data_IF_112794506022
#
_entry.id   IF_112794506022
#
_cell.length_a   1.000
_cell.length_b   1.000
_cell.length_c   1.000
_cell.angle_alpha   90.00
_cell.angle_beta   90.00
_cell.angle_gamma   90.00
#
_symmetry.space_group_name_H-M   'P 1'
#
loop_
_entity.id
_entity.type
_entity.pdbx_description
1 polymer ?
#
# COMPACT_ATOMS: atom_id res chain seq x y z
N UNK A 1 -6.89 15.31 -10.88
CA UNK A 1 -5.61 15.54 -10.30
C UNK A 1 -5.13 14.07 -10.82
N UNK A 2 -3.47 14.36 -10.85
CA UNK A 2 -2.93 13.10 -11.15
C UNK A 2 -2.99 12.27 -9.76
N UNK A 3 -3.00 10.96 -9.58
CA UNK A 3 -3.34 9.96 -8.49
C UNK A 3 -2.02 10.64 -7.14
N UNK A 4 -0.67 10.44 -7.70
CA UNK A 4 0.32 10.25 -6.76
C UNK A 4 0.41 12.21 -6.58
N UNK A 5 0.15 12.83 -7.48
CA UNK A 5 0.13 14.43 -6.99
C UNK A 5 -0.92 14.67 -6.04
N UNK A 6 -2.03 13.71 -5.43
CA UNK A 6 -3.26 13.72 -4.87
C UNK A 6 -2.57 12.85 -3.47
N UNK A 7 -1.92 11.78 -3.68
CA UNK A 7 -1.09 10.99 -2.27
C UNK A 7 -0.43 11.87 -1.47
N UNK A 8 0.72 13.32 -2.74
CA UNK A 8 1.19 14.03 -1.89
C UNK A 8 0.69 14.94 -1.19
N UNK A 9 -0.18 15.57 -2.29
CA UNK A 9 -1.04 16.48 -1.35
C UNK A 9 -1.67 16.22 0.14
N UNK A 10 -2.16 14.42 0.61
CA UNK A 10 -2.82 14.12 1.47
C UNK A 10 -1.31 14.04 2.68
N UNK A 11 -0.39 13.35 2.18
CA UNK A 11 0.55 13.65 3.25
C UNK A 11 0.95 15.06 3.61
N UNK A 12 1.12 16.21 2.72
CA UNK A 12 1.53 17.25 3.10
C UNK A 12 0.32 18.08 3.92
N UNK A 13 -0.72 17.88 3.93
CA UNK A 13 -2.34 18.53 4.56
C UNK A 13 -3.20 17.96 5.16
N UNK A 14 -3.00 16.54 5.01
CA UNK A 14 -4.03 15.86 6.23
C UNK A 14 -3.06 15.78 7.59
N UNK A 15 -4.06 15.90 9.12
CA UNK A 15 -3.28 15.76 9.96
C UNK A 15 -4.35 14.13 10.73
N UNK A 16 -4.97 13.92 9.83
CA UNK A 16 -5.82 12.51 10.55
C UNK A 16 -5.85 11.87 9.58
N UNK A 17 -6.20 10.14 10.00
CA UNK A 17 -6.83 9.29 9.23
C UNK A 17 -7.82 9.56 8.55
N UNK A 18 -8.94 10.23 9.63
CA UNK A 18 -10.30 10.33 8.38
C UNK A 18 -10.16 11.48 7.73
N UNK A 19 -9.46 12.40 7.42
CA UNK A 19 -9.06 13.62 6.74
C UNK A 19 -8.47 13.15 5.22
N UNK A 20 -7.59 12.15 5.86
CA UNK A 20 -6.62 11.61 4.08
C UNK A 20 -7.56 10.59 3.62
N UNK A 21 -8.47 9.57 4.22
CA UNK A 21 -9.34 8.71 3.55
C UNK A 21 -10.72 9.64 2.76
N UNK A 22 -10.96 10.64 3.68
CA UNK A 22 -11.89 11.52 2.80
C UNK A 22 -11.16 12.20 1.84
N UNK A 23 -10.62 12.77 1.58
CA UNK A 23 -9.59 13.49 1.08
C UNK A 23 -8.95 12.24 -0.63
N UNK A 24 -8.86 11.25 0.06
CA UNK A 24 -8.46 9.85 -0.74
C UNK A 24 -9.67 9.19 -1.35
N UNK A 25 -10.93 9.34 -0.65
CA UNK A 25 -12.26 9.20 -1.66
C UNK A 25 -12.74 9.57 -3.06
N UNK A 26 -12.53 11.50 -2.39
CA UNK A 26 -13.46 12.28 -2.78
C UNK A 26 -12.81 13.11 -4.02
N UNK A 27 -11.87 13.54 -3.65
CA UNK A 27 -10.48 14.31 -4.26
C UNK A 27 -10.77 13.89 -5.94
N UNK A 28 -11.92 14.84 -6.82
CA UNK A 28 -11.77 14.22 -8.42
C UNK A 28 -10.28 13.83 -9.10
N UNK A 29 -10.02 12.56 -9.32
CA UNK A 29 -9.00 11.61 -10.33
C UNK A 29 -8.87 11.87 -11.94
N UNK A 30 -7.81 12.15 -12.25
CA UNK A 30 -7.37 12.00 -13.56
C UNK A 30 -7.04 10.87 -14.20
N UNK A 31 -7.30 9.77 -13.34
CA UNK A 31 -6.84 8.64 -14.00
C UNK A 31 -6.88 7.56 -12.57
N UNK A 32 -7.93 6.55 -12.91
CA UNK A 32 -8.28 5.56 -11.54
C UNK A 32 -6.87 4.95 -11.04
N UNK A 33 -7.04 4.58 -9.67
CA UNK A 33 -5.69 4.20 -8.63
C UNK A 33 -6.08 3.21 -7.56
N UNK A 34 -5.55 2.31 -6.95
CA UNK A 34 -5.61 1.99 -5.62
C UNK A 34 -4.95 2.93 -4.69
N UNK A 35 -5.34 2.50 -3.28
CA UNK A 35 -4.79 3.29 -2.41
C UNK A 35 -4.92 2.33 -0.93
N UNK A 36 -3.91 2.20 -0.77
CA UNK A 36 -3.59 1.56 0.97
C UNK A 36 -3.24 2.54 2.09
N UNK A 37 -4.20 2.56 3.01
CA UNK A 37 -4.06 3.74 3.74
C UNK A 37 -4.35 3.11 5.54
N UNK A 38 -3.27 3.28 6.10
CA UNK A 38 -3.24 3.04 7.48
C UNK A 38 -2.75 4.02 8.75
N UNK A 39 -3.75 4.35 9.75
CA UNK A 39 -3.34 5.24 10.70
C UNK A 39 -2.60 4.40 12.25
N UNK A 40 -2.74 5.36 13.11
CA UNK A 40 -2.13 4.95 14.43
C UNK A 40 -2.97 4.06 15.37
N UNK A 41 -4.03 4.63 15.30
CA UNK A 41 -5.10 3.44 16.16
C UNK A 41 -5.49 2.29 15.39
N UNK A 42 -6.28 1.46 16.55
CA UNK A 42 -6.14 -0.31 16.02
C UNK A 42 -7.92 0.62 15.54
N UNK A 43 -7.87 -0.34 13.90
CA UNK A 43 -9.07 -0.18 13.16
C UNK A 43 -9.24 1.19 11.93
N UNK A 44 -8.26 1.97 12.02
CA UNK A 44 -7.38 2.96 11.20
C UNK A 44 -6.51 2.51 10.22
N UNK A 45 -7.11 1.43 9.49
CA UNK A 45 -7.12 0.58 8.01
C UNK A 45 -8.09 0.53 7.17
N UNK A 46 -7.46 0.60 5.71
CA UNK A 46 -8.28 0.38 4.32
C UNK A 46 -7.58 0.32 3.52
N UNK A 47 -8.09 -0.27 2.37
CA UNK A 47 -8.30 -0.19 1.11
C UNK A 47 -9.09 0.49 0.27
N UNK A 48 -8.60 1.39 -0.84
CA UNK A 48 -9.52 2.88 -1.80
C UNK A 48 -9.45 2.12 -3.05
N UNK A 49 -10.45 1.80 -3.61
CA UNK A 49 -10.65 1.73 -4.89
C UNK A 49 -11.05 2.73 -5.93
N UNK A 50 -10.43 3.29 -6.63
CA UNK A 50 -10.63 4.96 -7.06
C UNK A 50 -11.13 4.33 -8.55
N UNK A 51 -12.29 4.96 -8.87
CA UNK A 51 -12.32 5.61 -10.40
C UNK A 51 -12.25 7.60 -10.36
N UNK A 52 -12.38 7.57 -11.56
CA UNK A 52 -12.45 9.68 -11.72
C UNK A 52 -12.73 10.66 -10.25
N UNK A 53 -14.21 9.90 -10.15
CA UNK A 53 -15.58 10.08 -9.66
C UNK A 53 -15.75 9.02 -8.81
N UNK A 54 -15.84 8.51 -8.35
CA UNK A 54 -16.37 7.04 -7.83
C UNK A 54 -15.40 6.61 -6.56
N UNK A 55 -15.62 5.82 -5.62
CA UNK A 55 -14.79 4.95 -4.26
C UNK A 55 -15.93 3.87 -3.78
N UNK A 56 -14.56 3.08 -3.34
CA UNK A 56 -15.34 1.37 -2.97
C UNK A 56 -14.24 1.15 -1.90
N UNK A 57 -14.03 1.56 -0.74
CA UNK A 57 -13.62 1.33 0.57
C UNK A 57 -13.71 -0.31 0.81
N UNK A 58 -12.89 -0.57 1.28
CA UNK A 58 -12.64 -2.14 2.22
C UNK A 58 -11.80 -1.85 3.47
N UNK A 59 -12.04 -1.81 4.58
CA UNK A 59 -11.62 -1.73 5.52
C UNK A 59 -10.54 -2.71 6.03
N UNK A 60 -9.82 -3.03 6.64
CA UNK A 60 -8.77 -3.70 6.99
C UNK A 60 -9.46 -4.51 7.92
N UNK A 61 -8.90 -5.76 8.14
CA UNK A 61 -7.91 -6.38 7.01
C UNK A 61 -8.13 -6.69 5.84
N UNK A 62 -7.51 -6.32 4.64
CA UNK A 62 -7.45 -6.11 3.07
C UNK A 62 -6.67 -6.13 2.13
N UNK A 63 -6.14 -6.50 1.48
CA UNK A 63 -4.89 -6.51 0.69
C UNK A 63 -5.31 -5.82 -0.90
N UNK A 64 -4.85 -5.66 -1.46
CA UNK A 64 -4.93 -5.55 -3.19
C UNK A 64 -3.61 -5.51 -3.87
N UNK A 65 -3.97 -5.92 -4.90
CA UNK A 65 -3.00 -6.17 -6.52
C UNK A 65 -3.56 -5.26 -7.28
N UNK A 66 -3.60 -5.89 -8.68
CA UNK A 66 -3.94 -4.83 -9.64
C UNK A 66 -5.14 -4.86 -10.70
N UNK A 67 -5.87 -5.37 -9.85
CA UNK A 67 -7.41 -6.02 -10.47
C UNK A 67 -8.65 -5.48 -9.25
N UNK A 68 -10.06 -4.83 -9.92
CA UNK A 68 -11.12 -4.43 -9.01
C UNK A 68 -11.59 -5.89 -8.08
N UNK A 69 -11.28 -5.13 -7.06
CA UNK A 69 -11.85 -6.19 -6.08
C UNK A 69 -13.48 -6.00 -5.56
N UNK A 70 -14.01 -4.49 -5.44
CA UNK A 70 -15.24 -4.01 -4.72
C UNK A 70 -15.72 -3.01 -5.46
N UNK A 71 -15.02 -2.94 -7.15
CA UNK A 71 -15.88 -2.30 -7.76
C UNK A 71 -16.13 -3.14 -9.27
N UNK A 72 -17.43 -3.00 -9.98
CA UNK A 72 -17.68 -3.78 -11.00
C UNK A 72 -16.32 -3.53 -12.37
N UNK A 73 -15.93 -3.13 -12.26
CA UNK A 73 -14.73 -2.06 -13.66
C UNK A 73 -14.41 -3.99 -14.05
N UNK A 74 -14.63 -2.95 -15.35
CA UNK A 74 -13.85 -4.16 -16.32
C UNK A 74 -12.35 -4.12 -17.02
N UNK A 75 -11.80 -4.67 -16.89
CA UNK A 75 -10.39 -4.35 -17.49
C UNK A 75 -9.12 -4.92 -17.52
N UNK A 76 -8.26 -5.27 -17.87
CA UNK A 76 -7.21 -6.07 -18.11
C UNK A 76 -6.17 -5.88 -16.90
N UNK A 77 -6.09 -6.46 -15.67
CA UNK A 77 -5.13 -6.42 -14.39
C UNK A 77 -4.03 -6.31 -14.72
N UNK A 78 -2.95 -5.54 -14.53
CA UNK A 78 -1.62 -4.89 -14.65
C UNK A 78 -0.76 -6.31 -13.70
N UNK A 79 0.04 -6.46 -14.59
CA UNK A 79 1.32 -7.67 -13.80
C UNK A 79 0.80 -8.80 -14.28
N UNK A 80 1.51 -10.08 -13.99
CA UNK A 80 1.01 -11.21 -13.60
C UNK A 80 0.40 -11.92 -12.55
N UNK A 81 -0.57 -12.84 -12.51
CA UNK A 81 -1.66 -13.59 -11.52
C UNK A 81 -1.88 -12.66 -10.55
N UNK A 82 -2.19 -11.18 -11.28
CA UNK A 82 -2.86 -10.37 -9.94
C UNK A 82 -3.86 -10.92 -8.91
N UNK A 83 -4.90 -12.14 -9.92
CA UNK A 83 -5.85 -12.45 -8.45
C UNK A 83 -5.45 -13.50 -7.74
N UNK A 84 -4.27 -13.92 -8.13
CA UNK A 84 -3.84 -15.40 -7.51
C UNK A 84 -2.50 -14.55 -5.88
N UNK A 85 -2.05 -13.57 -6.63
CA UNK A 85 -1.33 -12.85 -5.84
C UNK A 85 -2.51 -12.15 -4.89
N UNK A 86 -3.34 -11.49 -4.96
CA UNK A 86 -4.74 -10.68 -4.01
C UNK A 86 -4.71 -11.80 -3.22
N UNK A 87 -5.56 -13.04 -3.71
CA UNK A 87 -5.67 -14.13 -2.46
C UNK A 87 -5.25 -14.84 -1.93
N UNK A 88 -3.83 -14.83 -1.92
CA UNK A 88 -2.80 -15.07 -0.99
C UNK A 88 -2.49 -13.98 -0.03
N UNK A 89 -2.47 -12.90 -0.17
CA UNK A 89 -2.18 -11.52 0.38
C UNK A 89 -3.51 -11.51 1.48
N UNK A 90 -4.80 -11.83 0.95
CA UNK A 90 -5.77 -11.58 1.47
C UNK A 90 -6.18 -12.33 2.39
N UNK A 91 -5.42 -14.17 1.98
CA UNK A 91 -5.71 -14.83 2.73
C UNK A 91 -4.69 -14.83 4.40
N UNK A 92 -3.50 -14.44 3.76
CA UNK A 92 -2.42 -13.74 4.51
C UNK A 92 -2.54 -13.00 5.88
N UNK A 93 -3.39 -11.51 5.22
CA UNK A 93 -3.71 -10.87 6.48
C UNK A 93 -5.11 -11.03 7.01
N UNK A 94 -5.66 -12.52 6.80
CA UNK A 94 -7.09 -12.30 7.38
C UNK A 94 -6.79 -13.89 8.41
N UNK A 95 -5.54 -14.31 8.01
CA UNK A 95 -4.87 -15.34 8.95
C UNK A 95 -3.70 -14.82 10.12
N UNK A 96 -3.17 -13.81 9.79
CA UNK A 96 -2.24 -13.07 10.35
C UNK A 96 -1.23 -13.76 10.03
N UNK A 97 -0.73 -14.22 8.77
CA UNK A 97 0.61 -15.30 8.49
C UNK A 97 1.90 -14.46 7.79
N UNK A 98 3.29 -14.65 7.99
CA UNK A 98 4.30 -14.11 7.69
C UNK A 98 4.04 -14.74 6.35
N UNK A 99 3.76 -15.48 5.62
CA UNK A 99 4.12 -16.56 4.50
C UNK A 99 3.76 -15.95 3.32
N UNK A 100 3.11 -14.80 3.41
CA UNK A 100 2.68 -13.72 1.98
C UNK A 100 4.06 -13.36 1.42
N UNK A 101 5.15 -13.56 1.69
CA UNK A 101 6.18 -12.98 1.12
C UNK A 101 6.82 -14.67 -0.05
N UNK A 102 6.39 -15.10 -0.30
CA UNK A 102 6.13 -16.14 -1.60
C UNK A 102 5.89 -15.83 -2.62
N UNK A 103 6.09 -16.88 -3.91
CA UNK A 103 5.61 -16.97 -4.74
C UNK A 103 3.99 -17.10 -5.10
N UNK A 104 3.10 -16.27 -5.70
CA UNK A 104 3.84 -15.82 -7.15
C UNK A 104 3.78 -14.12 -5.99
N UNK A 105 3.37 -13.66 -5.14
CA UNK A 105 3.28 -12.31 -4.24
C UNK A 105 4.77 -12.01 -4.59
N UNK A 106 5.80 -12.54 -4.30
CA UNK A 106 7.26 -12.33 -4.27
C UNK A 106 7.31 -13.09 -5.75
N UNK A 107 7.79 -11.99 -6.69
CA UNK A 107 8.03 -12.49 -7.99
C UNK A 107 9.11 -11.42 -8.32
N UNK A 108 9.76 -11.78 -9.81
CA UNK A 108 10.84 -11.16 -10.72
C UNK A 108 10.95 -9.85 -11.00
N UNK A 109 9.79 -8.93 -10.52
CA UNK A 109 9.47 -7.87 -10.88
C UNK A 109 9.21 -6.89 -9.33
N UNK A 110 9.56 -8.10 -8.58
CA UNK A 110 9.58 -7.24 -6.89
C UNK A 110 10.89 -6.44 -7.24
N UNK A 111 11.03 -5.33 -6.58
CA UNK A 111 12.15 -4.09 -6.36
C UNK A 111 11.88 -4.24 -4.83
N UNK A 112 11.60 -3.40 -4.15
CA UNK A 112 11.50 -3.13 -2.52
C UNK A 112 10.30 -4.20 -1.84
N UNK A 113 10.48 -4.47 -0.68
CA UNK A 113 9.70 -5.10 0.31
C UNK A 113 9.63 -3.92 1.56
N UNK A 114 8.79 -3.83 1.42
CA UNK A 114 8.49 -3.36 3.24
C UNK A 114 7.87 -3.17 4.10
N UNK A 115 7.88 -3.39 5.39
CA UNK A 115 6.52 -3.75 6.42
C UNK A 115 6.80 -2.05 6.91
N UNK A 116 5.49 -1.82 7.84
CA UNK A 116 5.61 -0.20 8.55
C UNK A 116 4.43 -0.97 9.37
N UNK A 117 5.24 -0.30 10.41
CA UNK A 117 4.55 -0.26 12.08
C UNK A 117 4.04 0.83 12.57
N UNK A 118 3.10 1.82 12.39
CA UNK A 118 2.65 2.78 12.49
C UNK A 118 2.59 3.48 14.06
N UNK A 119 2.31 2.19 14.61
CA UNK A 119 2.17 2.37 16.34
C UNK A 119 3.53 2.42 16.86
N UNK A 120 4.64 2.01 16.53
CA UNK A 120 5.91 1.88 16.92
C UNK A 120 7.01 2.76 16.24
N UNK A 121 5.93 3.13 15.27
CA UNK A 121 7.05 4.47 14.53
C UNK A 121 8.19 3.68 13.77
N UNK A 122 7.64 2.10 12.85
CA UNK A 122 9.02 1.47 12.80
C UNK A 122 8.61 1.20 11.40
N UNK A 123 10.10 1.27 10.54
CA UNK A 123 9.72 0.87 9.05
C UNK A 123 10.87 -0.20 8.96
N UNK A 124 10.85 -1.29 7.96
CA UNK A 124 11.59 -1.66 7.58
C UNK A 124 11.53 -1.98 5.87
N UNK A 125 12.75 -2.07 5.44
CA UNK A 125 12.60 -1.83 3.91
C UNK A 125 14.05 -2.85 3.43
N UNK A 126 13.61 -3.39 2.20
CA UNK A 126 15.04 -3.87 1.60
C UNK A 126 14.40 -3.88 0.42
N UNK A 127 15.83 -3.54 -0.65
CA UNK A 127 15.77 -3.78 -2.35
C UNK A 127 16.17 -5.24 -2.40
N UNK A 128 15.16 -5.83 -3.64
CA UNK A 128 14.96 -6.76 -4.28
C UNK A 128 15.46 -6.96 -5.77
N UNK A 129 16.16 -8.05 -5.97
CA UNK A 129 16.40 -8.84 -7.43
C UNK A 129 15.49 -9.57 -7.86
N UNK A 130 15.64 -10.08 -8.96
CA UNK A 130 14.79 -11.17 -9.34
C UNK A 130 16.08 -12.39 -8.73
N UNK A 131 16.97 -11.92 -8.44
CA UNK A 131 17.95 -13.29 -7.64
C UNK A 131 17.21 -13.43 -6.11
N UNK A 132 16.75 -12.23 -5.59
CA UNK A 132 16.83 -12.14 -4.36
C UNK A 132 16.86 -10.97 -3.58
N UNK A 133 17.38 -10.75 -2.38
CA UNK A 133 17.94 -9.76 -1.94
C UNK A 133 19.07 -9.36 -2.38
N UNK A 134 19.06 -8.13 -2.69
CA UNK A 134 20.14 -7.20 -3.35
C UNK A 134 20.37 -6.10 -2.44
N UNK A 135 19.93 -6.13 -1.26
CA UNK A 135 20.36 -5.28 -0.41
C UNK A 135 20.19 -5.42 1.35
N UNK A 136 21.25 -5.47 2.49
CA UNK A 136 20.55 -5.28 3.48
C UNK A 136 19.58 -4.81 3.83
N UNK A 137 19.12 -5.28 5.24
CA UNK A 137 17.72 -4.11 5.92
C UNK A 137 17.69 -3.44 5.68
N UNK A 138 17.03 -2.36 5.70
CA UNK A 138 17.17 -0.61 6.21
C UNK A 138 15.81 -0.69 7.38
N UNK A 139 16.62 -0.20 8.48
CA UNK A 139 15.19 -0.27 9.84
C UNK A 139 15.48 1.13 9.72
N UNK A 140 14.47 1.78 10.12
CA UNK A 140 13.97 3.34 10.61
C UNK A 140 13.06 3.25 11.62
N UNK A 141 13.55 3.95 12.56
CA UNK A 141 12.81 4.77 13.55
C UNK A 141 12.29 6.50 12.66
N UNK A 142 10.67 6.71 12.50
CA UNK A 142 10.39 7.00 12.02
C UNK A 142 10.26 8.49 12.67
N UNK A 143 10.01 8.14 14.51
CA UNK A 143 9.84 9.26 15.37
C UNK A 143 11.22 10.17 15.18
N UNK A 144 12.29 9.86 15.44
CA UNK A 144 13.29 9.96 15.06
C UNK A 144 14.04 11.22 14.03
N UNK A 145 13.49 11.09 12.96
CA UNK A 145 13.19 12.37 11.85
C UNK A 145 14.43 11.54 10.97
N UNK A 146 14.94 11.92 10.33
CA UNK A 146 16.12 11.68 9.42
C UNK A 146 17.48 12.45 9.48
N UNK A 147 18.24 11.61 10.58
CA UNK A 147 19.85 12.27 10.66
C UNK A 147 20.04 11.98 9.13
N UNK A 148 20.36 13.58 8.21
CA UNK A 148 21.29 13.33 7.09
C UNK A 148 22.17 13.79 7.64
N UNK A 149 23.82 13.30 8.30
CA UNK A 149 25.08 13.97 7.91
C UNK A 149 25.30 13.78 6.73
N UNK A 150 25.12 14.75 6.18
CA UNK A 150 26.19 14.87 4.85
C UNK A 150 27.65 15.01 5.00
N UNK A 151 28.46 14.51 4.11
CA UNK A 151 29.64 13.88 3.95
C UNK A 151 30.52 15.15 3.63
#
# INVERSE_FOLDING_TARGET
MPPSHLLRHVFETCATYLDAKHRLATTPMALPAFFILAGTRPGEGCVIERTEDAAIIREMPAAIANHWVGLPQGGRPRGHNSDERHRRMEDAVNNESAEWLAAPVLNRDTRIIATINLSQSQMMLQGWEASGPATAELRLDLASGPEFTLN
#
